data_IF_205172277538
#
_entry.id   IF_205172277538
#
_cell.length_a   1.000
_cell.length_b   1.000
_cell.length_c   1.000
_cell.angle_alpha   90.00
_cell.angle_beta   90.00
_cell.angle_gamma   90.00
#
_symmetry.space_group_name_H-M   'P 1'
#
loop_
_entity.id
_entity.type
_entity.pdbx_description
1 polymer ?
#
# COMPACT_ATOMS: atom_id res chain seq x y z
N UNK A 1 -17.27 -5.30 18.98
CA UNK A 1 -16.30 -5.75 19.65
C UNK A 1 -15.26 -4.57 18.93
N UNK A 2 -14.17 -3.41 19.57
CA UNK A 2 -13.44 -3.16 18.75
C UNK A 2 -11.66 -3.66 19.62
N UNK A 3 -11.01 -4.13 18.44
CA UNK A 3 -9.60 -4.82 18.71
C UNK A 3 -8.70 -3.80 19.79
N UNK A 4 -8.06 -4.77 20.91
CA UNK A 4 -7.25 -3.97 21.80
C UNK A 4 -5.89 -3.98 21.02
N UNK A 5 -5.51 -3.18 21.71
CA UNK A 5 -4.10 -2.53 21.70
C UNK A 5 -2.66 -3.87 21.30
N UNK A 6 -2.95 -4.78 21.96
CA UNK A 6 -2.13 -5.56 21.73
C UNK A 6 -2.36 -6.55 20.29
N UNK A 7 -3.85 -6.57 20.13
CA UNK A 7 -4.40 -7.33 18.99
C UNK A 7 -3.55 -6.30 17.56
N UNK A 8 -3.26 -4.87 17.91
CA UNK A 8 -3.09 -3.98 16.61
C UNK A 8 -2.11 -4.24 16.46
N UNK A 9 -1.36 -4.47 17.33
CA UNK A 9 0.63 -4.67 17.26
C UNK A 9 1.12 -5.89 17.04
N UNK A 10 0.21 -7.04 17.47
CA UNK A 10 0.22 -8.38 16.47
C UNK A 10 -0.23 -8.36 15.18
N UNK A 11 -0.89 -7.16 14.37
CA UNK A 11 -1.56 -7.56 13.33
C UNK A 11 -0.35 -6.45 12.71
N UNK A 12 0.12 -5.99 13.28
CA UNK A 12 0.87 -4.79 12.05
C UNK A 12 1.82 -5.49 12.20
N UNK A 13 2.40 -6.20 12.98
CA UNK A 13 3.80 -7.28 12.81
C UNK A 13 3.48 -8.23 11.99
N UNK A 14 2.20 -9.07 12.03
CA UNK A 14 2.04 -10.21 10.82
C UNK A 14 1.88 -8.96 9.69
N UNK A 15 1.74 -8.09 9.20
CA UNK A 15 1.63 -7.43 8.07
C UNK A 15 2.80 -7.06 7.58
N UNK A 16 4.16 -6.38 8.55
CA UNK A 16 5.13 -6.56 8.21
C UNK A 16 5.87 -7.89 7.70
N UNK A 17 5.92 -8.50 8.27
CA UNK A 17 6.27 -10.37 8.37
C UNK A 17 6.12 -10.66 6.60
N UNK A 18 4.32 -10.35 6.69
CA UNK A 18 3.82 -10.59 5.31
C UNK A 18 3.86 -9.90 3.86
N UNK A 19 4.75 -8.78 4.46
CA UNK A 19 5.14 -7.61 3.16
C UNK A 19 6.25 -8.52 2.88
N UNK A 20 7.09 -9.10 3.08
CA UNK A 20 8.97 -9.43 2.36
C UNK A 20 9.32 -8.24 2.21
N UNK A 21 9.24 -6.84 2.95
CA UNK A 21 9.58 -5.57 2.95
C UNK A 21 9.69 -4.79 1.56
N UNK A 22 8.01 -5.49 0.80
CA UNK A 22 7.69 -4.55 -0.51
C UNK A 22 6.50 -4.22 -0.42
N UNK A 23 6.20 -2.87 -0.98
CA UNK A 23 5.15 -2.40 -1.34
C UNK A 23 3.61 -2.95 -1.85
N UNK A 24 3.08 -3.55 -0.93
CA UNK A 24 1.72 -4.10 -1.13
C UNK A 24 0.78 -3.77 -2.66
N UNK A 25 1.34 -2.84 -3.28
CA UNK A 25 0.49 -2.14 -4.25
C UNK A 25 1.32 -1.93 -5.34
N UNK A 26 2.66 -1.96 -5.58
CA UNK A 26 3.77 -1.46 -6.66
C UNK A 26 4.49 -2.79 -6.80
N UNK A 27 5.02 -3.64 -5.76
CA UNK A 27 5.97 -4.48 -5.76
C UNK A 27 7.04 -3.44 -5.78
N UNK A 28 7.60 -2.30 -5.39
CA UNK A 28 8.75 -2.28 -4.67
C UNK A 28 9.22 -2.14 -3.75
N UNK A 29 10.80 -2.41 -3.70
CA UNK A 29 11.25 -2.51 -1.67
C UNK A 29 11.29 -1.01 -1.55
N UNK A 30 10.96 -1.85 -0.07
CA UNK A 30 10.97 -0.30 1.04
C UNK A 30 12.28 -0.22 1.48
N UNK A 31 12.33 0.75 1.91
CA UNK A 31 13.42 1.52 2.48
C UNK A 31 13.17 1.87 4.26
N UNK A 32 13.44 0.70 5.14
CA UNK A 32 13.34 0.26 6.22
C UNK A 32 14.09 1.27 7.02
N UNK A 33 15.23 1.45 6.41
CA UNK A 33 16.06 3.25 7.06
C UNK A 33 15.65 3.83 7.16
N UNK A 34 14.01 4.61 6.69
CA UNK A 34 13.50 5.43 6.96
C UNK A 34 12.43 5.73 8.21
N UNK A 35 12.58 4.45 8.29
CA UNK A 35 11.57 4.56 10.27
C UNK A 35 12.22 5.04 11.01
N UNK A 36 11.12 5.97 11.78
CA UNK A 36 11.55 6.48 13.03
C UNK A 36 12.71 8.11 12.50
N UNK A 37 12.86 8.37 11.17
CA UNK A 37 13.41 9.30 10.93
C UNK A 37 12.65 10.35 10.23
N UNK A 38 11.39 10.25 10.30
CA UNK A 38 10.85 11.61 9.62
C UNK A 38 10.67 12.22 10.94
N UNK A 39 11.28 13.19 10.75
CA UNK A 39 11.51 14.77 12.04
C UNK A 39 10.11 15.40 11.42
N UNK A 40 9.13 15.59 12.38
CA UNK A 40 7.61 16.47 12.24
C UNK A 40 7.70 17.81 11.39
N UNK A 41 9.24 17.87 12.47
CA UNK A 41 9.43 19.79 12.47
C UNK A 41 10.15 20.05 11.28
N UNK A 42 11.09 19.14 10.51
CA UNK A 42 11.80 19.04 9.23
C UNK A 42 10.23 19.55 8.04
N UNK A 43 9.22 18.03 8.15
CA UNK A 43 8.33 18.23 7.29
C UNK A 43 7.17 19.97 7.00
N UNK A 44 7.38 20.12 8.16
CA UNK A 44 6.72 21.52 8.31
C UNK A 44 7.60 22.74 7.38
N UNK A 45 8.77 22.23 7.38
CA UNK A 45 9.72 23.26 6.63
C UNK A 45 9.56 23.04 5.49
N UNK A 46 10.43 21.69 5.27
CA UNK A 46 10.51 21.28 3.66
C UNK A 46 9.52 21.05 2.50
N UNK A 47 7.92 21.37 3.04
CA UNK A 47 7.15 20.87 2.18
C UNK A 47 7.38 19.64 1.15
N UNK A 48 6.28 20.15 -0.19
CA UNK A 48 6.89 18.88 -1.33
C UNK A 48 7.78 17.94 -1.19
N UNK A 49 9.26 18.87 -1.20
CA UNK A 49 10.65 18.47 -1.49
C UNK A 49 11.23 17.30 -0.26
N UNK A 50 10.41 17.65 0.66
CA UNK A 50 10.86 16.57 1.65
C UNK A 50 10.62 15.30 1.96
N UNK A 51 8.85 15.82 1.74
CA UNK A 51 8.22 14.26 1.49
C UNK A 51 8.73 13.38 0.19
N UNK A 52 9.16 13.65 -0.51
CA UNK A 52 9.74 13.16 -1.55
C UNK A 52 10.98 12.21 -1.30
N UNK A 53 11.85 12.45 -0.27
CA UNK A 53 12.63 12.08 0.45
C UNK A 53 12.08 10.60 0.83
N UNK A 54 10.83 10.42 1.63
CA UNK A 54 10.33 9.58 2.18
C UNK A 54 9.41 8.80 1.15
N UNK A 55 9.57 8.64 0.40
CA UNK A 55 8.54 8.12 -1.20
C UNK A 55 8.50 6.65 -0.67
N UNK A 56 9.58 5.97 -0.49
CA UNK A 56 9.35 4.52 0.20
C UNK A 56 9.43 4.08 1.51
N UNK A 57 9.36 4.91 2.54
CA UNK A 57 8.98 4.61 3.68
C UNK A 57 7.82 3.52 4.20
N UNK A 58 8.14 2.85 4.81
CA UNK A 58 7.25 1.98 5.07
C UNK A 58 6.47 2.55 5.87
N UNK A 59 4.78 2.16 5.57
CA UNK A 59 3.68 2.80 5.95
C UNK A 59 2.68 1.71 6.54
N UNK A 60 2.25 1.46 7.66
CA UNK A 60 1.01 0.92 8.02
C UNK A 60 -0.40 1.52 7.00
N UNK A 61 -1.24 0.32 6.20
CA UNK A 61 -2.47 1.02 5.77
C UNK A 61 -3.49 0.49 5.93
N UNK A 62 -4.38 0.61 6.14
CA UNK A 62 -5.70 -0.06 6.30
C UNK A 62 -6.22 -0.67 5.24
N UNK A 63 -6.70 -2.43 5.55
CA UNK A 63 -7.24 -2.90 4.34
C UNK A 63 -8.59 -2.16 4.52
N UNK A 64 -9.64 -2.18 5.18
CA UNK A 64 -11.01 -1.53 5.44
C UNK A 64 -10.51 -0.90 6.62
N UNK A 65 -11.74 0.41 6.15
CA UNK A 65 -11.96 2.11 7.37
C UNK A 65 -12.51 1.64 8.31
N UNK A 66 -12.73 0.18 8.55
CA UNK A 66 -13.82 -0.38 9.91
C UNK A 66 -12.78 -0.59 11.30
N UNK A 67 -12.69 0.32 12.11
CA UNK A 67 -12.04 -0.28 13.34
C UNK A 67 -12.37 -1.50 14.06
N UNK A 68 -13.40 -2.46 13.74
CA UNK A 68 -13.66 -3.36 13.73
C UNK A 68 -12.48 -4.57 13.43
N UNK A 69 -12.01 -4.15 12.53
CA UNK A 69 -10.94 -5.45 11.76
C UNK A 69 -9.41 -4.69 12.02
N UNK A 70 -8.70 -4.89 12.35
CA UNK A 70 -7.47 -5.06 12.43
C UNK A 70 -6.66 -5.70 11.49
N UNK A 71 -7.08 -5.17 10.18
CA UNK A 71 -6.30 -5.54 9.18
C UNK A 71 -5.55 -4.46 8.32
N UNK A 72 -4.28 -4.99 8.12
CA UNK A 72 -3.12 -4.08 7.69
C UNK A 72 -2.45 -4.72 6.18
N UNK A 73 -1.82 -3.98 5.59
CA UNK A 73 -0.85 -3.79 4.52
C UNK A 73 0.06 -3.04 4.81
N UNK A 74 1.27 -3.07 4.38
CA UNK A 74 2.42 -2.12 4.55
C UNK A 74 2.47 -1.86 2.96
N UNK A 75 2.72 -0.17 3.33
CA UNK A 75 2.89 -0.01 1.42
C UNK A 75 4.04 1.61 1.79
N UNK A 76 4.77 1.75 0.43
CA UNK A 76 5.65 2.57 1.00
C UNK A 76 4.38 4.17 1.27
N UNK A 77 5.13 5.01 2.02
CA UNK A 77 4.47 6.23 2.47
C UNK A 77 3.50 7.12 0.49
N UNK A 78 4.49 7.14 -0.13
CA UNK A 78 3.89 7.93 -1.81
C UNK A 78 2.53 7.00 -1.68
N UNK A 79 2.31 5.85 -1.87
CA UNK A 79 1.18 4.80 -2.24
C UNK A 79 0.39 5.55 -1.59
N UNK A 80 0.76 5.11 -0.01
CA UNK A 80 -0.27 4.94 0.62
C UNK A 80 -1.25 6.54 0.86
N UNK A 81 -0.52 7.48 0.24
CA UNK A 81 -0.83 9.15 0.55
C UNK A 81 -1.73 9.30 -0.79
N UNK A 82 -1.09 8.48 -2.00
CA UNK A 82 -1.96 8.70 -3.14
C UNK A 82 -3.13 7.45 -3.05
N UNK A 83 -3.21 6.59 -2.48
CA UNK A 83 -4.30 6.10 -2.41
C UNK A 83 -5.89 6.59 -1.50
N UNK A 84 -5.09 7.75 -0.08
CA UNK A 84 -6.19 8.33 0.38
C UNK A 84 -7.34 8.27 0.63
N UNK A 85 -7.51 7.02 0.89
CA UNK A 85 -8.38 6.15 1.58
C UNK A 85 -9.50 5.42 0.32
N UNK A 86 -9.11 5.11 -0.60
CA UNK A 86 -9.67 4.54 -1.79
C UNK A 86 -9.25 2.96 -1.29
N UNK A 87 -10.30 2.24 -1.77
CA UNK A 87 -10.23 0.53 -1.48
C UNK A 87 -9.12 0.02 -2.99
N UNK A 88 -8.27 -0.93 -2.77
CA UNK A 88 -7.05 -1.29 -3.51
C UNK A 88 -7.92 -1.98 -5.14
N UNK A 89 -9.14 -2.02 -5.06
CA UNK A 89 -9.79 -2.15 -6.15
C UNK A 89 -10.23 -0.54 -7.13
N UNK A 90 -10.34 0.28 -5.97
CA UNK A 90 -10.99 1.34 -6.64
C UNK A 90 -9.71 2.56 -7.01
N UNK A 91 -8.38 2.08 -6.10
CA UNK A 91 -7.36 2.55 -6.47
C UNK A 91 -6.20 2.47 -7.70
N UNK A 92 -6.87 0.97 -8.37
CA UNK A 92 -6.29 0.42 -9.48
C UNK A 92 -7.05 0.82 -10.49
N UNK A 93 -8.45 0.71 -10.45
CA UNK A 93 -8.88 1.52 -11.27
C UNK A 93 -9.31 2.82 -11.81
N UNK A 94 -8.44 3.27 -10.85
CA UNK A 94 -8.26 4.69 -11.19
C UNK A 94 -6.65 5.10 -11.94
N UNK A 95 -5.67 4.02 -11.20
CA UNK A 95 -4.53 3.89 -11.82
C UNK A 95 -4.76 3.62 -13.78
N UNK A 96 -5.62 3.10 -13.81
CA UNK A 96 -6.36 2.32 -15.49
C UNK A 96 -6.45 3.42 -16.16
N UNK A 97 -7.46 4.73 -15.40
CA UNK A 97 -8.27 5.65 -16.13
C UNK A 97 -7.03 6.74 -16.51
N UNK A 98 -6.05 6.88 -15.54
CA UNK A 98 -5.08 7.66 -15.44
C UNK A 98 -4.03 7.09 -16.48
N UNK A 99 -3.57 6.18 -16.75
CA UNK A 99 -3.00 5.45 -17.98
C UNK A 99 -3.48 5.09 -19.18
N UNK A 100 -5.07 4.62 -19.16
CA UNK A 100 -5.51 4.90 -20.23
C UNK A 100 -5.70 6.79 -21.04
N UNK A 101 -6.40 7.56 -20.28
CA UNK A 101 -6.00 9.28 -20.61
C UNK A 101 -4.56 9.44 -21.04
N UNK A 102 -3.81 9.28 -20.42
CA UNK A 102 -2.11 9.46 -20.65
C UNK A 102 -1.87 8.95 -22.33
N UNK A 103 -2.87 7.96 -22.78
CA UNK A 103 -2.38 7.69 -23.88
C UNK A 103 -1.92 5.97 -23.87
N UNK A 104 -1.54 5.14 -22.77
CA UNK A 104 -1.18 4.05 -22.60
C UNK A 104 -2.27 3.12 -23.07
N UNK A 105 -2.11 1.38 -23.46
CA UNK A 105 -2.98 0.28 -23.52
C UNK A 105 -2.77 -0.09 -21.92
N UNK A 106 -3.70 -0.46 -20.75
CA UNK A 106 -3.78 -1.53 -19.73
C UNK A 106 -4.47 -2.65 -20.23
N UNK A 107 -3.67 -3.86 -20.06
CA UNK A 107 -4.26 -4.54 -20.18
C UNK A 107 -4.21 -5.52 -18.95
N UNK A 108 -5.27 -5.83 -18.31
CA UNK A 108 -5.90 -6.86 -17.30
C UNK A 108 -4.90 -7.93 -17.26
N UNK A 109 -4.13 -9.00 -16.91
CA UNK A 109 -4.06 -10.24 -17.06
C UNK A 109 -5.39 -10.95 -17.28
N UNK A 110 -4.80 -11.71 -18.75
CA UNK A 110 -6.55 -12.54 -19.09
C UNK A 110 -6.69 -13.71 -17.63
N UNK A 111 -7.80 -13.13 -17.11
CA UNK A 111 -8.44 -13.78 -16.59
C UNK A 111 -7.80 -15.34 -16.61
N UNK A 112 -7.46 -16.48 -16.00
CA UNK A 112 -6.78 -17.73 -16.28
C UNK A 112 -8.06 -18.81 -16.11
N UNK A 113 -9.30 -18.15 -17.06
CA UNK A 113 -9.57 -19.44 -17.80
C UNK A 113 -8.90 -20.68 -18.86
N UNK A 114 -8.10 -21.23 -17.42
CA UNK A 114 -8.26 -22.61 -17.68
C UNK A 114 -7.45 -23.27 -16.70
N UNK A 115 -7.56 -23.73 -15.52
CA UNK A 115 -6.61 -24.53 -14.29
C UNK A 115 -7.84 -25.83 -14.47
N UNK A 116 -8.96 -26.02 -15.81
CA UNK A 116 -9.67 -27.06 -15.34
C UNK A 116 -10.11 -27.98 -16.89
N UNK A 117 -8.64 -27.77 -17.49
CA UNK A 117 -9.18 -28.36 -19.26
C UNK A 117 -7.90 -29.22 -19.71
N UNK A 118 -7.16 -29.97 -18.77
CA UNK A 118 -6.13 -30.12 -18.88
C UNK A 118 -5.75 -31.71 -18.26
N UNK A 119 -7.12 -31.90 -17.29
CA UNK A 119 -7.09 -33.58 -16.81
C UNK A 119 -8.23 -33.74 -17.37
N UNK A 120 -7.61 -34.66 -18.73
CA UNK A 120 -8.05 -35.97 -19.39
C UNK A 120 -7.90 -36.83 -18.76
#
# INVERSE_FOLDING_TARGET
MSATGAQYRDAIHAAVVASGGFDDCTGEPLDWHLVSTDANDDSRQGRHSYKAGFALLPSVDHVDASAAAAAFKIRAWRTNDAKSGLSARSFIALCERVLMHAGYRVHAPNDAKELDASRA
#
